data_IF_077725899421
#
_entry.id   IF_077725899421
#
_cell.length_a   1.000
_cell.length_b   1.000
_cell.length_c   1.000
_cell.angle_alpha   90.00
_cell.angle_beta   90.00
_cell.angle_gamma   90.00
#
_symmetry.space_group_name_H-M   'P 1'
#
loop_
_entity.id
_entity.type
_entity.pdbx_description
1 polymer ?
#
# COMPACT_ATOMS: atom_id res chain seq x y z
N UNK A 1 -15.62 93.89 2.87
CA UNK A 1 -15.61 92.14 3.34
C UNK A 1 -14.60 91.65 3.49
N UNK A 2 -13.91 91.13 4.39
CA UNK A 2 -12.60 90.75 4.79
C UNK A 2 -12.70 90.01 5.94
N UNK A 3 -12.62 88.46 6.25
CA UNK A 3 -12.52 87.65 6.57
C UNK A 3 -11.75 86.79 6.87
N UNK A 4 -10.61 86.82 8.45
CA UNK A 4 -9.80 86.37 8.39
C UNK A 4 -9.99 84.89 9.16
N UNK A 5 -8.85 83.81 8.96
CA UNK A 5 -8.95 82.62 9.20
C UNK A 5 -7.86 82.06 10.15
N UNK A 6 -8.10 81.96 11.21
CA UNK A 6 -7.13 82.02 12.37
C UNK A 6 -7.50 80.34 12.44
N UNK A 7 -6.39 79.41 12.01
CA UNK A 7 -6.15 78.40 12.46
C UNK A 7 -4.79 77.97 13.75
N UNK A 8 -5.67 76.91 14.60
CA UNK A 8 -4.48 77.22 15.74
C UNK A 8 -3.40 75.63 15.12
N UNK A 9 -2.14 75.96 14.88
CA UNK A 9 -0.71 75.27 14.97
C UNK A 9 -1.48 73.84 16.20
N UNK A 10 -2.29 72.95 15.95
CA UNK A 10 -2.02 71.25 16.73
C UNK A 10 -0.18 71.25 16.50
N UNK A 11 0.55 70.86 17.60
CA UNK A 11 1.88 70.57 18.06
C UNK A 11 1.75 68.85 17.57
N UNK A 12 1.59 67.90 16.59
CA UNK A 12 1.74 66.84 16.59
C UNK A 12 3.06 66.17 16.32
N UNK A 13 3.85 66.85 16.81
CA UNK A 13 5.37 66.04 17.17
C UNK A 13 5.25 64.72 18.19
N UNK A 14 4.54 65.18 19.21
CA UNK A 14 4.43 64.90 20.60
C UNK A 14 3.10 63.50 20.20
N UNK A 15 2.44 62.85 19.35
CA UNK A 15 2.13 62.01 19.44
C UNK A 15 2.16 61.07 18.46
N UNK A 16 3.41 61.06 17.53
CA UNK A 16 4.09 60.15 16.92
C UNK A 16 4.52 58.96 17.60
N UNK A 17 5.34 59.33 18.64
CA UNK A 17 6.32 57.86 19.10
C UNK A 17 5.52 56.93 20.07
N UNK A 18 4.23 57.18 20.31
CA UNK A 18 3.21 56.32 21.51
C UNK A 18 2.48 55.42 20.56
N UNK A 19 2.31 55.92 19.05
CA UNK A 19 1.32 55.18 18.01
C UNK A 19 2.59 54.04 17.61
N UNK A 20 3.43 54.16 17.73
CA UNK A 20 4.82 53.21 16.64
C UNK A 20 5.07 52.38 18.05
N UNK A 21 5.09 52.84 18.98
CA UNK A 21 5.29 51.49 20.25
C UNK A 21 4.35 50.60 20.52
N UNK A 22 2.51 51.12 20.26
CA UNK A 22 1.99 50.34 20.38
C UNK A 22 1.57 49.05 19.06
N UNK A 23 1.78 49.96 17.78
CA UNK A 23 1.70 48.91 16.73
C UNK A 23 3.04 47.48 16.93
N UNK A 24 4.23 48.29 17.02
CA UNK A 24 5.51 47.27 17.27
C UNK A 24 5.02 46.16 18.62
N UNK A 25 4.49 46.56 19.65
CA UNK A 25 3.76 45.43 20.66
C UNK A 25 2.71 44.35 20.21
N UNK A 26 2.30 44.95 19.36
CA UNK A 26 1.05 44.29 18.89
C UNK A 26 1.85 43.24 18.09
N UNK A 27 2.53 43.73 17.01
CA UNK A 27 3.53 42.37 15.41
C UNK A 27 3.92 41.58 16.53
N UNK A 28 4.77 41.87 18.25
CA UNK A 28 5.63 40.99 18.54
C UNK A 28 4.70 39.62 19.18
N UNK A 29 3.76 40.38 19.71
CA UNK A 29 2.75 39.62 20.13
C UNK A 29 1.92 38.51 19.12
N UNK A 30 1.75 39.16 17.76
CA UNK A 30 1.24 38.22 16.82
C UNK A 30 2.18 37.29 16.71
N UNK A 31 3.51 37.38 16.28
CA UNK A 31 4.69 36.55 15.58
C UNK A 31 4.63 35.99 16.92
N UNK A 32 4.55 35.93 18.03
CA UNK A 32 5.37 35.27 19.15
C UNK A 32 4.09 33.87 19.25
N UNK A 33 2.90 34.12 18.71
CA UNK A 33 1.40 33.65 19.07
C UNK A 33 1.96 32.29 17.42
N UNK A 34 2.46 32.96 16.47
CA UNK A 34 2.69 31.81 15.60
C UNK A 34 4.01 31.05 15.35
N UNK A 35 4.87 32.08 15.84
CA UNK A 35 6.15 30.87 16.40
C UNK A 35 5.28 29.47 17.21
N UNK A 36 4.92 29.72 18.43
CA UNK A 36 4.55 28.58 18.89
C UNK A 36 3.72 27.79 18.13
N UNK A 37 2.75 28.06 17.15
CA UNK A 37 2.04 27.42 16.99
C UNK A 37 2.81 26.31 15.84
N UNK A 38 3.68 27.05 15.26
CA UNK A 38 4.27 26.37 14.59
C UNK A 38 5.35 25.32 15.19
N UNK A 39 6.06 25.55 16.21
CA UNK A 39 6.80 24.67 16.94
C UNK A 39 5.59 24.08 17.81
N UNK A 40 4.49 23.85 17.97
CA UNK A 40 3.50 23.04 18.64
C UNK A 40 3.23 21.96 17.05
N UNK A 41 3.18 22.28 15.86
CA UNK A 41 3.15 21.73 14.88
C UNK A 41 4.06 20.56 14.57
N UNK A 42 5.41 21.39 14.96
CA UNK A 42 6.62 20.59 14.29
C UNK A 42 6.73 19.66 15.69
N UNK A 43 6.88 19.94 16.98
CA UNK A 43 6.59 19.11 17.92
C UNK A 43 5.43 17.80 17.84
N UNK A 44 4.79 18.16 17.51
CA UNK A 44 3.51 17.03 17.37
C UNK A 44 4.12 15.71 16.07
N UNK A 45 4.67 16.49 14.54
CA UNK A 45 4.77 15.49 13.21
C UNK A 45 6.18 14.81 14.38
N UNK A 46 7.32 15.73 15.03
CA UNK A 46 7.93 14.62 15.50
C UNK A 46 7.45 13.34 16.62
N UNK A 47 6.44 14.00 17.23
CA UNK A 47 6.23 12.65 18.22
C UNK A 47 5.23 11.29 17.58
N UNK A 48 4.57 11.76 16.35
CA UNK A 48 4.18 11.01 15.00
C UNK A 48 5.49 10.33 14.34
N UNK A 49 6.30 10.72 14.22
CA UNK A 49 7.70 10.39 13.19
C UNK A 49 8.13 9.09 14.23
N UNK A 50 8.36 9.69 15.56
CA UNK A 50 8.95 8.71 16.70
C UNK A 50 8.12 7.31 16.78
N UNK A 51 6.79 7.59 16.95
CA UNK A 51 5.84 6.53 17.09
C UNK A 51 5.84 6.00 15.97
N UNK A 52 5.48 6.45 14.74
CA UNK A 52 5.63 5.50 13.43
C UNK A 52 6.87 4.54 13.26
N UNK A 53 8.07 4.55 13.87
CA UNK A 53 9.30 4.30 13.81
C UNK A 53 9.69 2.98 14.76
N UNK A 54 9.26 3.33 16.19
CA UNK A 54 8.96 2.18 16.74
C UNK A 54 7.86 1.39 16.61
N UNK A 55 6.83 1.28 15.88
CA UNK A 55 6.06 0.19 15.64
C UNK A 55 6.73 -0.78 14.64
N UNK A 56 7.20 -0.17 13.59
CA UNK A 56 7.74 -0.85 12.21
C UNK A 56 8.80 -1.44 12.79
N UNK A 57 9.85 -1.54 13.94
CA UNK A 57 10.66 -2.37 14.49
C UNK A 57 10.14 -3.58 15.20
N UNK A 58 9.19 -3.46 16.15
CA UNK A 58 8.24 -4.58 16.93
C UNK A 58 7.57 -5.06 15.73
N UNK A 59 7.06 -4.54 14.98
CA UNK A 59 6.06 -5.56 14.10
C UNK A 59 7.38 -6.53 13.21
N UNK A 60 8.36 -6.17 12.69
CA UNK A 60 9.46 -6.76 11.66
C UNK A 60 9.50 -7.78 12.74
N UNK A 61 10.47 -7.77 14.06
CA UNK A 61 10.82 -8.64 15.01
C UNK A 61 9.53 -9.68 15.01
N UNK A 62 8.62 -9.12 15.29
CA UNK A 62 7.33 -9.96 15.54
C UNK A 62 7.19 -10.89 14.18
N UNK A 63 7.13 -10.37 13.03
CA UNK A 63 7.41 -10.70 11.13
C UNK A 63 8.40 -12.11 11.15
N UNK A 64 9.42 -11.84 11.50
CA UNK A 64 10.85 -12.49 11.36
C UNK A 64 10.43 -14.03 12.46
N UNK A 65 9.97 -13.74 14.08
CA UNK A 65 9.71 -14.77 14.45
C UNK A 65 8.13 -15.34 14.10
N UNK A 66 7.70 -14.98 13.62
CA UNK A 66 5.97 -15.83 12.93
C UNK A 66 6.69 -16.67 11.77
N UNK A 67 7.83 -16.20 10.73
CA UNK A 67 8.11 -16.55 9.60
C UNK A 67 9.07 -18.25 10.19
N UNK A 68 9.71 -17.98 10.82
CA UNK A 68 10.75 -19.17 11.81
C UNK A 68 9.69 -20.20 12.14
N UNK A 69 8.69 -19.71 12.70
CA UNK A 69 7.97 -20.84 13.73
C UNK A 69 7.09 -21.29 12.60
N UNK A 70 6.95 -20.61 11.69
CA UNK A 70 6.10 -21.10 10.39
C UNK A 70 6.58 -22.39 9.74
N UNK A 71 7.75 -21.97 9.66
CA UNK A 71 8.98 -22.70 9.37
C UNK A 71 9.23 -23.84 9.44
N UNK A 72 9.52 -23.84 10.84
CA UNK A 72 9.37 -24.67 11.72
C UNK A 72 8.38 -26.13 11.66
N UNK A 73 6.99 -25.53 11.94
CA UNK A 73 6.22 -25.96 11.50
C UNK A 73 5.88 -27.08 9.88
N UNK A 74 6.48 -26.40 9.53
CA UNK A 74 6.40 -26.78 7.78
C UNK A 74 7.01 -27.85 7.89
N UNK A 75 8.42 -27.44 8.19
CA UNK A 75 9.42 -29.22 8.14
C UNK A 75 9.19 -30.19 9.13
N UNK A 76 8.32 -30.14 10.51
CA UNK A 76 8.16 -30.69 10.98
C UNK A 76 6.48 -31.59 10.57
N UNK A 77 5.94 -31.27 9.39
CA UNK A 77 5.00 -31.39 8.37
C UNK A 77 3.85 -31.31 8.85
N UNK A 78 3.88 -30.45 10.08
CA UNK A 78 2.04 -29.87 11.07
C UNK A 78 1.45 -28.61 9.47
N UNK A 79 1.04 -29.13 9.15
CA UNK A 79 1.18 -28.14 7.82
C UNK A 79 -0.23 -27.40 7.98
N UNK A 80 -0.78 -27.52 9.39
CA UNK A 80 -2.32 -26.87 9.79
C UNK A 80 -2.11 -25.71 10.45
N UNK A 81 -0.74 -25.32 11.39
CA UNK A 81 -0.27 -24.81 12.10
C UNK A 81 0.87 -23.86 11.63
N UNK A 82 1.50 -24.60 10.50
CA UNK A 82 2.43 -23.85 9.78
C UNK A 82 1.25 -23.19 8.84
N UNK A 83 0.48 -22.89 8.06
CA UNK A 83 -0.56 -22.59 7.47
C UNK A 83 -1.23 -21.57 8.37
N UNK A 84 -1.70 -21.23 9.66
CA UNK A 84 -1.76 -20.54 9.79
C UNK A 84 -0.82 -19.20 10.60
N UNK A 85 0.45 -19.82 11.16
CA UNK A 85 1.66 -18.83 11.18
C UNK A 85 1.34 -18.41 9.96
N UNK A 86 1.87 -18.61 8.61
CA UNK A 86 1.72 -17.70 7.22
C UNK A 86 0.59 -16.98 7.02
N UNK A 87 -0.16 -16.96 7.30
CA UNK A 87 -1.65 -16.61 7.52
C UNK A 87 -1.37 -15.37 8.23
N UNK A 88 -0.83 -15.41 9.72
CA UNK A 88 -0.38 -14.20 9.95
C UNK A 88 0.64 -13.32 9.65
N UNK A 89 1.62 -13.94 8.93
CA UNK A 89 2.44 -13.23 8.53
C UNK A 89 2.21 -12.41 7.68
N UNK A 90 1.14 -12.62 6.38
CA UNK A 90 0.44 -12.05 5.19
C UNK A 90 -0.63 -10.86 5.97
N UNK A 91 -1.23 -10.72 7.03
CA UNK A 91 -1.93 -9.97 7.72
C UNK A 91 -1.18 -9.00 8.28
N UNK A 92 0.48 -9.21 8.61
CA UNK A 92 1.23 -8.02 8.39
C UNK A 92 1.85 -7.08 7.44
N UNK A 93 2.26 -8.30 6.61
CA UNK A 93 2.67 -7.70 5.01
C UNK A 93 2.09 -8.81 4.39
N UNK A 94 1.21 -8.03 3.44
CA UNK A 94 0.32 -9.19 2.52
C UNK A 94 1.43 -9.25 1.10
N UNK A 95 2.62 -8.62 1.00
CA UNK A 95 3.07 -8.63 0.04
C UNK A 95 4.62 -9.51 0.28
N UNK A 96 4.57 -10.25 1.66
CA UNK A 96 5.38 -11.08 2.05
C UNK A 96 5.66 -12.32 0.99
N UNK A 97 6.91 -12.34 0.17
CA UNK A 97 6.71 -13.96 -0.67
C UNK A 97 7.30 -14.76 -0.12
N UNK A 98 7.91 -14.99 0.97
CA UNK A 98 8.19 -16.44 1.51
C UNK A 98 7.04 -16.96 1.85
N UNK A 99 6.01 -16.01 2.97
CA UNK A 99 4.80 -16.38 3.23
C UNK A 99 3.68 -17.16 2.00
N UNK A 100 3.86 -16.49 0.90
CA UNK A 100 2.81 -16.83 0.06
C UNK A 100 3.65 -17.89 -0.52
N UNK A 101 4.44 -18.08 -0.95
CA UNK A 101 5.54 -18.98 -1.53
C UNK A 101 5.07 -20.67 -0.73
N UNK A 102 5.02 -20.25 0.60
CA UNK A 102 4.99 -21.54 1.21
C UNK A 102 3.97 -22.16 1.20
N UNK A 103 2.87 -21.02 1.46
CA UNK A 103 1.56 -21.47 1.30
C UNK A 103 1.11 -22.06 -0.20
N UNK A 104 1.64 -21.53 -1.04
CA UNK A 104 1.68 -22.28 -2.34
C UNK A 104 1.97 -23.66 -2.37
N UNK A 105 3.16 -23.93 -1.62
CA UNK A 105 3.91 -25.38 -1.96
C UNK A 105 2.69 -26.16 -1.15
N UNK A 106 2.13 -25.56 0.39
CA UNK A 106 1.57 -26.33 0.86
C UNK A 106 0.07 -27.40 0.19
N UNK A 107 -0.52 -26.27 -0.99
CA UNK A 107 -1.59 -26.65 -1.63
C UNK A 107 -0.79 -27.81 -2.57
N UNK A 108 -0.21 -28.09 -2.92
CA UNK A 108 0.67 -28.74 -3.77
C UNK A 108 1.01 -29.94 -3.12
N UNK A 109 1.91 -29.91 -1.53
CA UNK A 109 1.71 -31.39 -0.71
C UNK A 109 0.48 -31.75 -0.65
N UNK A 110 -0.90 -30.57 -0.76
CA UNK A 110 -1.84 -31.55 -0.11
C UNK A 110 -2.36 -32.41 -1.44
N UNK A 111 -1.97 -31.50 -2.50
CA UNK A 111 -2.88 -32.25 -3.52
C UNK A 111 -2.24 -33.51 -4.14
N UNK A 112 -0.44 -33.73 -3.67
CA UNK A 112 -0.12 -35.04 -3.94
C UNK A 112 -0.58 -35.98 -3.32
N UNK A 113 -0.71 -35.76 -1.43
CA UNK A 113 -0.94 -36.42 -0.87
C UNK A 113 -2.60 -36.92 -1.13
N UNK A 114 -3.38 -36.05 -1.68
CA UNK A 114 -4.67 -37.01 -2.42
C UNK A 114 -4.91 -37.75 -3.22
N UNK A 115 -3.82 -37.36 -3.87
CA UNK A 115 -3.54 -38.64 -5.46
C UNK A 115 -2.89 -39.83 -4.29
N UNK A 116 -2.28 -39.84 -3.86
CA UNK A 116 -1.53 -40.86 -3.23
C UNK A 116 -2.46 -41.66 -2.50
N UNK A 117 -3.68 -40.83 -1.58
CA UNK A 117 -4.39 -41.38 -0.87
C UNK A 117 -5.35 -42.43 -1.47
N UNK A 118 -5.90 -41.67 -2.91
CA UNK A 118 -6.61 -42.36 -3.65
C UNK A 118 -6.20 -43.43 -4.15
N UNK A 119 -4.64 -43.67 -4.91
CA UNK A 119 -3.90 -44.62 -5.66
C UNK A 119 -4.37 -46.13 -4.31
N UNK A 120 -3.97 -45.92 -3.15
CA UNK A 120 -4.07 -46.93 -2.32
C UNK A 120 -5.92 -47.28 -1.65
N UNK A 121 -6.98 -46.54 -2.07
CA UNK A 121 -8.11 -46.60 -1.73
C UNK A 121 -8.56 -45.94 -0.58
N UNK A 122 -7.60 -45.24 -0.02
CA UNK A 122 -7.88 -44.45 1.15
C UNK A 122 -9.01 -43.29 0.96
N UNK A 123 -10.09 -43.21 0.48
CA UNK A 123 -11.11 -42.79 0.03
C UNK A 123 -11.82 -41.05 1.21
N UNK A 124 -11.42 -41.77 2.28
CA UNK A 124 -11.37 -40.51 3.19
C UNK A 124 -10.64 -39.76 3.43
N UNK A 125 -9.19 -40.24 3.36
CA UNK A 125 -7.95 -39.12 3.54
C UNK A 125 -8.39 -38.22 2.13
N UNK A 126 -7.97 -38.88 1.32
CA UNK A 126 -8.31 -38.50 0.05
C UNK A 126 -9.32 -37.11 0.12
N UNK A 127 -10.19 -37.71 0.73
CA UNK A 127 -11.56 -36.12 0.89
C UNK A 127 -10.59 -35.21 1.53
N UNK A 128 -10.49 -35.34 2.84
CA UNK A 128 -9.61 -33.98 3.60
C UNK A 128 -8.74 -33.69 3.03
N UNK A 129 -8.06 -34.63 2.18
CA UNK A 129 -6.23 -33.46 1.58
C UNK A 129 -6.95 -32.43 0.60
N UNK A 130 -8.20 -32.81 -0.09
CA UNK A 130 -8.52 -32.34 -1.47
C UNK A 130 -9.38 -31.08 -0.54
N UNK A 131 -9.75 -31.53 0.48
CA UNK A 131 -10.84 -30.01 0.89
C UNK A 131 -9.76 -29.18 1.61
N UNK A 132 -8.29 -29.59 2.33
CA UNK A 132 -7.73 -28.65 2.60
C UNK A 132 -6.82 -28.01 1.42
N UNK A 133 -6.49 -28.57 0.54
CA UNK A 133 -5.46 -28.07 -0.63
C UNK A 133 -7.23 -26.75 -1.37
N UNK A 134 -8.78 -27.05 -1.29
CA UNK A 134 -9.54 -25.95 -1.70
C UNK A 134 -9.70 -25.01 -0.73
N UNK A 135 -9.39 -25.05 0.70
CA UNK A 135 -9.33 -24.19 1.84
C UNK A 135 -8.04 -23.17 1.34
N UNK A 136 -7.09 -23.83 1.20
CA UNK A 136 -6.07 -23.01 0.83
C UNK A 136 -6.31 -22.41 -0.56
N UNK A 137 -6.30 -23.08 -1.28
CA UNK A 137 -6.14 -21.90 -2.93
C UNK A 137 -7.95 -20.81 -2.72
N UNK A 138 -8.88 -21.39 -1.71
CA UNK A 138 -9.83 -20.27 -1.75
C UNK A 138 -9.00 -19.28 -0.89
N UNK A 139 -8.52 -19.20 0.33
CA UNK A 139 -7.53 -18.50 0.78
C UNK A 139 -6.86 -17.44 -0.07
N UNK A 140 -5.96 -17.96 -0.55
CA UNK A 140 -4.55 -17.71 -2.41
C UNK A 140 -5.99 -16.86 -2.87
N UNK A 141 -6.66 -17.24 -3.18
CA UNK A 141 -7.17 -15.49 -4.37
C UNK A 141 -7.95 -14.63 -3.76
N UNK A 142 -8.82 -15.00 -2.38
CA UNK A 142 -9.13 -14.17 -2.11
C UNK A 142 -8.07 -12.77 -1.39
N UNK A 143 -6.94 -13.24 -1.01
CA UNK A 143 -5.87 -12.37 -0.71
C UNK A 143 -5.72 -11.77 -1.98
N UNK A 144 -4.97 -12.62 -3.02
CA UNK A 144 -4.60 -11.64 -4.34
C UNK A 144 -5.64 -10.87 -4.61
N UNK A 145 -7.10 -11.25 -5.44
CA UNK A 145 -8.25 -9.92 -5.12
C UNK A 145 -8.28 -8.90 -4.25
N UNK A 146 -7.87 -9.29 -3.13
CA UNK A 146 -7.58 -7.60 -2.43
C UNK A 146 -6.73 -6.98 -2.54
N UNK A 147 -5.26 -7.40 -2.68
CA UNK A 147 -4.47 -6.95 -3.06
C UNK A 147 -4.09 -6.17 -4.50
N UNK A 148 -5.20 -6.88 -5.40
CA UNK A 148 -5.38 -5.93 -6.50
C UNK A 148 -6.53 -5.02 -6.72
N UNK A 149 -7.60 -5.03 -5.89
CA UNK A 149 -8.05 -4.22 -5.88
C UNK A 149 -7.69 -3.26 -5.05
N UNK A 150 -6.92 -2.88 -3.81
CA UNK A 150 -5.97 -1.88 -3.42
C UNK A 150 -4.88 -1.42 -4.92
N UNK A 151 -4.66 -2.01 -5.18
CA UNK A 151 -3.92 -1.89 -6.33
C UNK A 151 -4.56 -0.75 -7.41
N UNK A 152 -5.48 -1.43 -7.88
CA UNK A 152 -6.38 -0.68 -8.50
C UNK A 152 -6.60 0.60 -7.88
N UNK A 153 -7.01 0.68 -7.02
CA UNK A 153 -7.78 1.55 -6.33
C UNK A 153 -6.71 2.73 -6.13
N UNK A 154 -5.24 2.74 -5.77
CA UNK A 154 -4.36 3.30 -6.05
C UNK A 154 -3.81 4.26 -6.64
N UNK A 155 -3.88 2.81 -8.15
CA UNK A 155 -3.62 3.59 -9.78
C UNK A 155 -4.91 4.71 -10.17
N UNK A 156 -6.04 4.54 -9.67
CA UNK A 156 -7.55 5.53 -10.56
C UNK A 156 -6.88 6.52 -9.16
N UNK A 157 -6.60 6.73 -8.20
CA UNK A 157 -6.69 7.94 -7.18
C UNK A 157 -5.52 8.85 -8.14
N UNK A 158 -3.84 7.75 -8.33
CA UNK A 158 -2.79 8.58 -8.73
C UNK A 158 -3.14 9.19 -10.51
N UNK A 159 -3.91 8.36 -10.98
CA UNK A 159 -4.32 8.84 -12.60
C UNK A 159 -5.18 10.67 -11.99
N UNK A 160 -5.60 10.20 -11.31
CA UNK A 160 -6.64 11.10 -11.22
C UNK A 160 -5.90 12.79 -10.50
N UNK A 161 -5.16 12.45 -10.21
CA UNK A 161 -4.49 13.85 -9.43
C UNK A 161 -3.57 14.21 -10.41
N UNK A 162 -3.08 13.01 -11.22
CA UNK A 162 -1.98 13.66 -12.32
C UNK A 162 -3.03 14.33 -13.20
N UNK A 163 -4.38 13.54 -13.50
CA UNK A 163 -5.11 14.73 -14.53
C UNK A 163 -5.45 16.04 -14.50
N UNK A 164 -4.89 16.19 -12.57
CA UNK A 164 -5.13 17.79 -12.17
C UNK A 164 -3.74 18.63 -12.48
N UNK A 165 -2.32 17.82 -12.73
CA UNK A 165 -1.03 18.86 -13.38
C UNK A 165 -0.59 18.53 -12.04
N UNK A 166 -0.73 17.83 -11.30
CA UNK A 166 0.57 17.17 -9.89
C UNK A 166 1.23 15.80 -10.52
N UNK A 167 2.38 16.54 -10.77
CA UNK A 167 3.40 15.17 -11.37
C UNK A 167 3.34 13.76 -10.52
N UNK A 168 2.61 12.89 -10.61
CA UNK A 168 2.47 11.72 -10.63
C UNK A 168 2.75 10.24 -11.26
N UNK A 169 3.59 11.19 -12.48
CA UNK A 169 3.89 9.71 -13.49
C UNK A 169 4.86 8.69 -12.59
N UNK A 170 6.01 9.04 -11.87
CA UNK A 170 6.63 7.69 -11.03
C UNK A 170 5.88 6.95 -10.32
N UNK A 171 4.67 7.37 -9.39
CA UNK A 171 4.04 6.45 -8.64
C UNK A 171 3.06 5.62 -9.59
N UNK A 172 2.47 6.32 -10.38
CA UNK A 172 1.73 5.66 -11.60
C UNK A 172 2.37 4.42 -12.18
N UNK A 173 3.61 4.53 -12.72
CA UNK A 173 4.37 3.38 -13.35
C UNK A 173 4.43 2.72 -11.92
N UNK A 174 5.39 2.86 -10.86
CA UNK A 174 5.41 2.13 -9.57
C UNK A 174 3.90 1.07 -9.39
N UNK A 175 3.12 1.84 -9.53
CA UNK A 175 1.78 0.75 -8.78
C UNK A 175 0.84 -0.21 -10.39
N UNK A 176 1.37 0.54 -11.46
CA UNK A 176 1.12 -0.50 -12.92
C UNK A 176 2.25 -1.58 -12.72
N UNK A 177 3.37 -1.56 -12.03
CA UNK A 177 3.99 -2.51 -12.33
C UNK A 177 3.43 -3.65 -11.56
N UNK A 178 2.80 -3.10 -10.06
CA UNK A 178 2.65 -3.98 -8.79
C UNK A 178 1.22 -4.76 -9.09
N UNK A 179 0.61 -3.88 -9.95
CA UNK A 179 -1.00 -4.51 -10.93
C UNK A 179 -0.68 -5.77 -12.08
N UNK A 180 0.31 -5.04 -12.86
CA UNK A 180 0.79 -6.55 -13.54
C UNK A 180 1.22 -7.62 -12.71
N UNK A 181 1.96 -7.53 -12.27
CA UNK A 181 2.90 -8.44 -11.51
C UNK A 181 1.65 -9.20 -10.54
N UNK A 182 1.04 -8.67 -10.00
CA UNK A 182 -0.12 -9.53 -9.25
C UNK A 182 -1.31 -10.20 -10.06
N UNK A 183 -1.66 -9.67 -11.56
CA UNK A 183 -2.49 -10.29 -12.50
C UNK A 183 -1.33 -11.70 -13.16
N UNK A 184 0.12 -11.58 -13.27
CA UNK A 184 0.76 -12.78 -13.59
C UNK A 184 0.57 -13.88 -12.41
N UNK A 185 0.75 -13.44 -11.45
CA UNK A 185 0.66 -14.01 -10.16
C UNK A 185 -0.71 -15.07 -10.34
N UNK A 186 -2.04 -14.45 -10.29
CA UNK A 186 -2.72 -15.09 -10.23
C UNK A 186 -3.39 -15.49 -11.12
N UNK A 187 -2.76 -15.52 -12.47
CA UNK A 187 -2.92 -16.39 -14.20
C UNK A 187 -2.27 -17.22 -13.62
N UNK A 188 -0.93 -17.13 -12.62
CA UNK A 188 -0.30 -18.54 -12.26
C UNK A 188 -0.90 -19.02 -11.35
N UNK A 189 -1.65 -19.15 -10.73
CA UNK A 189 -2.45 -20.00 -9.86
C UNK A 189 -3.62 -20.59 -10.60
N UNK A 190 -4.24 -19.92 -11.24
CA UNK A 190 -5.63 -20.39 -12.37
C UNK A 190 -4.80 -21.44 -13.23
N UNK A 191 -3.69 -21.29 -13.97
CA UNK A 191 -3.12 -22.14 -14.76
C UNK A 191 -2.88 -24.03 -13.85
N UNK A 192 -2.13 -23.26 -12.60
CA UNK A 192 -1.88 -24.81 -11.88
C UNK A 192 -2.87 -25.43 -10.59
N UNK A 193 -3.93 -24.91 -10.32
CA UNK A 193 -4.79 -25.55 -9.05
C UNK A 193 -5.86 -25.50 -9.99
N UNK A 194 -6.72 -25.01 -10.66
CA UNK A 194 -7.57 -25.17 -11.40
C UNK A 194 -8.23 -26.33 -12.10
N UNK A 195 -7.89 -27.48 -11.93
CA UNK A 195 -7.96 -28.76 -12.42
C UNK A 195 -9.45 -29.57 -12.40
N UNK A 196 -10.32 -28.63 -11.42
CA UNK A 196 -11.70 -29.48 -11.37
C UNK A 196 -12.86 -28.41 -12.11
N UNK A 197 -12.59 -27.52 -12.68
CA UNK A 197 -13.13 -26.64 -13.40
C UNK A 197 -12.39 -25.75 -15.46
N UNK A 198 -11.48 -26.75 -15.48
CA UNK A 198 -10.87 -26.42 -16.87
C UNK A 198 -11.52 -25.12 -17.82
N UNK A 199 -12.91 -25.04 -18.08
CA UNK A 199 -12.99 -24.08 -18.77
C UNK A 199 -13.98 -22.49 -18.05
N UNK A 200 -14.06 -22.55 -16.37
CA UNK A 200 -13.81 -21.41 -15.64
C UNK A 200 -12.42 -20.98 -15.56
N UNK A 201 -11.36 -21.39 -15.60
CA UNK A 201 -10.54 -21.76 -15.28
C UNK A 201 -9.67 -20.47 -16.85
N UNK A 202 -9.97 -20.95 -17.72
CA UNK A 202 -9.70 -20.50 -19.05
C UNK A 202 -10.34 -19.39 -19.22
N UNK A 203 -11.72 -19.41 -18.73
CA UNK A 203 -12.47 -17.84 -18.94
C UNK A 203 -11.48 -17.10 -18.10
N UNK A 204 -10.97 -16.95 -16.72
CA UNK A 204 -11.05 -15.98 -16.03
C UNK A 204 -9.48 -15.86 -16.02
N UNK A 205 -8.46 -16.89 -17.04
CA UNK A 205 -7.29 -16.73 -17.53
C UNK A 205 -7.15 -15.68 -19.04
N UNK A 206 -8.07 -15.93 -19.75
CA UNK A 206 -9.24 -14.90 -20.45
C UNK A 206 -9.01 -13.75 -19.88
N UNK A 207 -10.05 -13.48 -19.22
CA UNK A 207 -10.07 -12.04 -18.33
C UNK A 207 -8.83 -11.29 -18.08
N UNK A 208 -8.42 -12.13 -17.23
CA UNK A 208 -6.95 -11.64 -16.88
C UNK A 208 -5.78 -11.40 -17.74
N UNK A 209 -5.61 -12.02 -19.32
CA UNK A 209 -4.52 -11.62 -20.46
C UNK A 209 -5.59 -10.20 -20.98
N UNK A 210 -6.45 -10.00 -20.88
CA UNK A 210 -7.18 -8.76 -21.39
C UNK A 210 -7.13 -7.43 -20.42
N UNK A 211 -7.18 -7.81 -19.25
CA UNK A 211 -6.61 -6.78 -18.30
C UNK A 211 -4.85 -6.41 -18.24
N UNK A 212 -4.28 -7.63 -18.34
CA UNK A 212 -2.41 -7.19 -18.08
C UNK A 212 -2.25 -6.57 -19.67
N UNK A 213 -2.90 -7.02 -21.10
CA UNK A 213 -3.18 -6.16 -22.22
C UNK A 213 -3.03 -4.29 -21.79
N UNK A 214 -4.35 -4.44 -20.91
CA UNK A 214 -4.68 -2.87 -20.72
C UNK A 214 -3.74 -1.83 -19.88
N UNK A 215 -3.21 -2.74 -18.75
CA UNK A 215 -2.11 -2.26 -18.31
C UNK A 215 -0.70 -2.01 -18.39
N UNK A 216 -0.21 -2.76 -19.16
CA UNK A 216 0.98 -2.74 -19.91
C UNK A 216 1.12 -1.81 -21.07
N UNK A 217 -0.38 -1.73 -21.50
CA UNK A 217 0.32 -0.09 -22.50
C UNK A 217 -0.36 0.69 -21.99
N UNK A 218 -0.83 1.19 -20.89
CA UNK A 218 -0.30 2.22 -20.12
C UNK A 218 0.76 2.47 -19.14
N UNK A 219 1.40 1.08 -18.57
CA UNK A 219 2.77 1.27 -17.99
C UNK A 219 3.98 2.19 -19.27
N UNK A 220 3.72 1.04 -20.59
CA UNK A 220 4.40 2.15 -21.82
C UNK A 220 4.40 3.44 -22.15
N UNK A 221 3.06 3.69 -21.81
CA UNK A 221 2.98 5.26 -22.22
C UNK A 221 3.18 6.08 -20.84
N UNK A 222 3.05 5.67 -19.82
CA UNK A 222 3.69 6.74 -18.83
C UNK A 222 5.15 6.52 -18.90
N UNK A 223 5.78 5.16 -18.79
CA UNK A 223 7.61 5.04 -18.88
C UNK A 223 7.92 5.99 -19.94
N UNK A 224 7.37 6.32 -21.61
CA UNK A 224 7.66 6.73 -22.30
C UNK A 224 7.92 8.29 -22.05
N UNK A 225 6.60 8.99 -21.46
CA UNK A 225 6.79 10.25 -21.11
C UNK A 225 8.10 10.91 -20.09
N UNK A 226 8.48 9.55 -18.85
CA UNK A 226 9.38 9.67 -18.03
C UNK A 226 10.68 9.99 -19.13
N UNK A 227 10.72 9.62 -19.74
CA UNK A 227 11.86 9.20 -20.51
C UNK A 227 12.19 11.02 -21.31
N UNK A 228 10.83 11.22 -22.01
CA UNK A 228 10.91 12.21 -22.81
C UNK A 228 11.21 13.35 -22.12
N UNK A 229 10.74 13.55 -20.80
CA UNK A 229 11.57 15.04 -20.09
C UNK A 229 12.48 14.60 -19.57
N UNK A 230 13.40 13.65 -19.61
CA UNK A 230 15.11 13.75 -18.90
C UNK A 230 16.03 13.83 -19.94
N UNK A 231 15.94 14.37 -21.09
CA UNK A 231 16.16 14.48 -22.32
C UNK A 231 16.77 15.81 -22.24
N UNK A 232 17.64 16.46 -22.16
CA UNK A 232 18.88 17.86 -22.02
C UNK A 232 18.42 18.09 -22.87
N UNK A 233 17.50 19.44 -23.29
CA UNK A 233 17.75 20.80 -24.48
C UNK A 233 19.00 21.16 -24.50
#
# INVERSE_FOLDING_TARGET
MILSNEFPYCDWTRLIPVVIRKKKMLMIRTCRKMLLRILALLYLLLVQAAFCSAQTSSDVARMDQLLQDAQSSFDKQEFSASFDLYQRVLALDPDNQIARKNIFEMAAIYKHLEEVARKYGEREKAQIFQQRQKDITRYLLKMFTLQLEISIKNYRTHKAVNETGEDMEEQIVLVLEKIIKALNDLKGLYKKEMTGDEERAKHMIERIDKSLQVYERELTQYTNRLTTESEPE
#
